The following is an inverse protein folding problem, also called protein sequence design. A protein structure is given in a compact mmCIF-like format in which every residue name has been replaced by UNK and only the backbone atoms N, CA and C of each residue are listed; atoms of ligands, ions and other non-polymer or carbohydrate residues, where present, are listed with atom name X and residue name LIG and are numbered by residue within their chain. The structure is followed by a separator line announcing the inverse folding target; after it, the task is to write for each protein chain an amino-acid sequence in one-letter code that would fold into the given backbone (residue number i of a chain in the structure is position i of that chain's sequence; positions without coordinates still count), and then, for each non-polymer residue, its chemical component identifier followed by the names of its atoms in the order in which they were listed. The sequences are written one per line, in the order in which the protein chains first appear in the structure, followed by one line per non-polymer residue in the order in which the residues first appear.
data_IF_070078580403
#
_entry.id   IF_070078580403
#
_cell.length_a   1.000
_cell.length_b   1.000
_cell.length_c   1.000
_cell.angle_alpha   90.00
_cell.angle_beta   90.00
_cell.angle_gamma   90.00
#
_symmetry.space_group_name_H-M   'P 1'
#
loop_
_entity.id
_entity.type
_entity.pdbx_description
1 polymer ?
#
# COMPACT_ATOMS: atom_id res chain seq x y z
N UNK A 1 9.73 -2.10 8.43
CA UNK A 1 10.33 -1.35 8.10
C UNK A 1 9.70 0.50 8.39
N UNK A 2 10.72 1.18 8.63
CA UNK A 2 10.59 2.93 8.90
C UNK A 2 10.06 3.87 8.08
N UNK A 3 9.49 4.69 8.07
CA UNK A 3 8.71 5.87 7.00
C UNK A 3 9.92 6.56 5.94
N UNK A 4 11.50 5.94 6.40
CA UNK A 4 12.18 6.55 5.45
C UNK A 4 12.60 5.85 4.49
N UNK A 5 12.17 4.38 5.01
CA UNK A 5 12.33 3.37 3.92
C UNK A 5 11.41 3.31 3.21
N UNK A 6 10.01 3.23 3.72
CA UNK A 6 9.19 3.62 2.14
C UNK A 6 9.15 4.56 1.73
N UNK A 7 9.30 5.66 2.32
CA UNK A 7 9.70 7.03 1.49
C UNK A 7 11.07 6.72 0.18
N UNK A 8 11.85 6.15 0.52
CA UNK A 8 12.94 5.72 -0.34
C UNK A 8 12.37 4.64 -1.31
N UNK A 9 11.34 3.82 -1.06
CA UNK A 9 10.74 2.99 -1.52
C UNK A 9 9.79 4.11 -2.44
N UNK A 10 9.20 4.81 -2.84
CA UNK A 10 8.27 5.36 -3.38
C UNK A 10 9.41 6.57 -4.34
N UNK A 11 10.14 6.64 -3.96
CA UNK A 11 10.87 7.58 -4.60
C UNK A 11 11.65 6.27 -6.09
N UNK A 12 12.31 5.24 -5.17
CA UNK A 12 12.62 4.60 -6.49
C UNK A 12 11.26 3.86 -7.33
N UNK A 13 9.99 3.72 -7.06
CA UNK A 13 9.03 3.08 -7.90
C UNK A 13 8.96 4.35 -8.82
N UNK A 14 9.13 5.60 -8.19
CA UNK A 14 8.32 6.74 -9.01
C UNK A 14 9.76 6.61 -10.23
N UNK A 15 11.12 6.26 -10.22
CA UNK A 15 11.84 6.55 -10.97
C UNK A 15 12.05 5.32 -11.93
N UNK A 16 11.62 4.18 -11.38
CA UNK A 16 11.41 3.00 -12.30
C UNK A 16 10.47 3.26 -13.53
N UNK A 17 9.06 3.86 -12.73
CA UNK A 17 7.85 3.80 -13.52
C UNK A 17 7.35 4.91 -14.69
N UNK A 18 8.31 6.26 -13.95
CA UNK A 18 7.84 7.49 -14.30
C UNK A 18 6.19 8.07 -13.83
N UNK A 19 6.18 7.24 -12.82
CA UNK A 19 4.47 8.01 -12.09
C UNK A 19 4.60 8.34 -11.13
N UNK A 20 4.00 9.28 -10.68
CA UNK A 20 4.10 9.90 -9.17
C UNK A 20 2.73 9.84 -8.45
N UNK A 21 1.86 9.21 -8.38
CA UNK A 21 0.77 8.50 -7.70
C UNK A 21 1.10 7.31 -7.48
N UNK A 22 1.02 6.76 -6.27
CA UNK A 22 0.90 5.48 -5.78
C UNK A 22 0.31 5.43 -4.73
N UNK A 23 -0.72 4.06 -4.31
CA UNK A 23 -1.41 3.47 -3.44
C UNK A 23 -0.38 2.45 -2.21
N UNK A 24 0.14 2.86 -1.10
CA UNK A 24 0.70 2.29 -0.26
C UNK A 24 -0.74 1.33 0.23
N UNK A 25 -0.36 -0.32 0.15
CA UNK A 25 -1.39 -1.00 0.69
C UNK A 25 -1.06 -2.44 1.97
N UNK A 26 -2.01 -2.56 2.71
CA UNK A 26 -1.54 -3.64 3.34
C UNK A 26 -0.74 -2.70 4.95
N UNK A 27 0.31 -3.81 5.36
CA UNK A 27 0.39 -3.10 7.11
C UNK A 27 1.54 -1.50 6.58
N UNK A 28 2.44 -1.82 5.82
CA UNK A 28 3.31 -0.41 5.66
C UNK A 28 2.17 1.16 5.26
N UNK A 29 1.10 1.06 5.24
CA UNK A 29 0.59 2.01 4.46
C UNK A 29 0.21 2.75 5.98
N UNK A 30 0.13 2.63 6.99
CA UNK A 30 0.16 2.68 8.26
C UNK A 30 0.74 4.15 8.25
N UNK A 31 2.32 4.04 7.67
CA UNK A 31 3.63 4.84 7.79
C UNK A 31 3.43 6.32 7.36
N UNK A 32 2.34 6.65 6.64
CA UNK A 32 1.80 7.33 5.80
C UNK A 32 0.82 8.32 6.63
N UNK A 33 -0.06 7.60 7.36
CA UNK A 33 -0.71 8.01 8.17
C UNK A 33 -0.57 8.14 9.72
N UNK A 34 0.28 7.70 10.27
CA UNK A 34 0.58 7.56 11.89
C UNK A 34 2.08 7.77 12.04
N UNK A 35 2.17 9.32 12.84
CA UNK A 35 3.64 9.52 13.08
C UNK A 35 4.59 8.59 13.80
N UNK A 36 3.99 7.94 14.89
CA UNK A 36 4.61 6.70 15.69
C UNK A 36 3.91 5.73 15.72
N UNK A 37 3.37 5.04 14.83
CA UNK A 37 2.80 3.81 14.31
C UNK A 37 4.23 2.85 15.90
N UNK A 38 2.64 1.58 16.58
CA UNK A 38 3.23 0.89 16.65
C UNK A 38 4.24 -0.40 16.25
N UNK A 39 5.58 -0.65 17.17
CA UNK A 39 6.11 -1.92 16.16
C UNK A 39 5.84 -2.64 15.70
N UNK A 40 4.64 -3.33 16.01
CA UNK A 40 3.92 -4.62 15.38
C UNK A 40 3.33 -4.14 14.03
N UNK A 41 3.20 -3.13 14.06
CA UNK A 41 2.72 -2.49 12.87
C UNK A 41 3.84 -2.27 11.91
N UNK A 42 5.14 -1.60 12.08
CA UNK A 42 6.19 -1.76 11.08
C UNK A 42 7.29 -2.60 11.39
N UNK A 43 6.70 -3.98 11.68
CA UNK A 43 7.36 -4.97 11.53
C UNK A 43 7.39 -6.01 10.32
N UNK A 44 7.08 -5.24 9.11
CA UNK A 44 7.56 -5.98 7.91
C UNK A 44 7.97 -4.91 7.41
N UNK A 45 9.10 -5.82 5.78
CA UNK A 45 10.16 -5.20 5.31
C UNK A 45 9.61 -5.20 4.22
N UNK A 46 8.28 -5.46 3.81
CA UNK A 46 7.86 -5.56 2.46
C UNK A 46 7.22 -4.04 2.40
N UNK A 47 6.50 -3.65 1.43
CA UNK A 47 5.59 -2.48 1.42
C UNK A 47 5.06 -2.88 0.02
N UNK A 48 3.36 -2.90 -0.09
CA UNK A 48 2.38 -3.22 -1.33
C UNK A 48 2.37 -2.34 -1.59
N UNK A 49 3.20 -1.56 -3.26
CA UNK A 49 2.88 -0.68 -3.60
C UNK A 49 1.56 -0.42 -5.15
N UNK A 50 1.00 0.23 -5.38
CA UNK A 50 -0.12 -0.14 -6.45
C UNK A 50 0.27 1.56 -7.37
N UNK A 51 0.42 1.32 -8.37
CA UNK A 51 0.59 2.61 -9.46
C UNK A 51 -0.57 3.05 -9.84
N UNK A 52 -1.07 4.28 -9.16
CA UNK A 52 -2.82 4.39 -9.43
C UNK A 52 -2.40 4.77 -11.19
N UNK A 53 -1.52 5.84 -11.92
CA UNK A 53 -1.87 5.79 -12.75
C UNK A 53 -1.52 5.04 -14.41
N UNK A 54 -1.16 3.56 -13.73
CA UNK A 54 -0.53 2.46 -14.72
C UNK A 54 -0.05 1.65 -13.36
N UNK A 55 -1.22 0.75 -13.73
CA UNK A 55 -0.98 -0.57 -13.01
C UNK A 55 -0.57 -1.69 -13.79
N UNK A 56 -0.09 -1.39 -14.77
CA UNK A 56 0.69 -2.18 -15.56
C UNK A 56 1.81 -2.30 -15.67
N UNK A 57 2.33 -1.51 -14.20
CA UNK A 57 3.81 -1.18 -14.50
C UNK A 57 4.44 -1.77 -12.87
N UNK A 58 3.22 -2.58 -12.44
CA UNK A 58 3.78 -3.06 -10.99
C UNK A 58 4.19 -3.95 -11.18
N UNK A 59 4.70 -4.68 -12.60
CA UNK A 59 6.05 -5.73 -12.43
C UNK A 59 7.34 -5.56 -12.80
N UNK A 60 6.95 -3.79 -13.33
CA UNK A 60 8.40 -2.98 -13.32
C UNK A 60 9.34 -2.60 -11.76
N UNK A 61 8.35 -2.64 -10.60
CA UNK A 61 8.50 -2.54 -9.79
C UNK A 61 8.56 -3.66 -8.78
N UNK A 62 7.92 -4.64 -8.90
CA UNK A 62 9.04 -6.50 -8.86
C UNK A 62 9.85 -6.15 -9.46
N UNK A 63 10.19 -6.28 -10.49
CA UNK A 63 11.33 -6.45 -10.88
C UNK A 63 13.18 -6.25 -10.55
N UNK A 64 12.65 -4.49 -9.67
CA UNK A 64 13.55 -3.78 -9.75
C UNK A 64 13.88 -3.91 -8.56
N UNK A 65 13.01 -3.65 -7.59
CA UNK A 65 13.09 -3.46 -6.10
C UNK A 65 12.16 -4.29 -5.46
N UNK A 66 11.74 -5.45 -5.69
CA UNK A 66 11.12 -6.63 -5.16
C UNK A 66 12.09 -7.44 -4.77
N UNK A 67 10.92 -8.55 -4.14
CA UNK A 67 12.03 -9.37 -3.35
C UNK A 67 12.83 -10.15 -4.04
N UNK A 68 14.38 -10.22 -3.30
CA UNK A 68 15.41 -10.65 -3.76
C UNK A 68 16.27 -9.96 -5.42
N UNK A 69 15.62 -8.67 -5.25
CA UNK A 69 16.53 -7.78 -6.09
C UNK A 69 17.69 -7.00 -5.51
N UNK A 70 18.29 -6.72 -6.28
CA UNK A 70 19.86 -6.23 -5.87
C UNK A 70 19.38 -5.09 -4.59
N UNK A 71 18.06 -4.23 -4.95
CA UNK A 71 17.70 -3.22 -4.01
C UNK A 71 17.51 -4.29 -2.42
N UNK A 72 17.15 -4.77 -2.77
CA UNK A 72 16.53 -5.57 -1.05
C UNK A 72 17.70 -5.99 -1.02
N UNK A 73 18.61 -6.92 -1.87
CA UNK A 73 19.93 -7.71 -1.00
C UNK A 73 20.34 -5.93 -0.49
N UNK A 74 20.62 -5.28 -0.61
CA UNK A 74 21.48 -3.80 -0.19
C UNK A 74 21.13 -3.22 0.81
N UNK A 75 19.36 -3.02 0.64
CA UNK A 75 18.97 -1.96 1.73
C UNK A 75 17.82 -2.81 2.76
N UNK A 76 18.01 -4.07 2.68
CA UNK A 76 17.57 -5.29 3.50
C UNK A 76 15.74 -4.64 3.92
N UNK A 77 15.09 -3.93 2.82
CA UNK A 77 13.53 -4.18 2.74
C UNK A 77 13.34 -3.42 0.97
N UNK A 78 12.30 -3.80 0.88
CA UNK A 78 11.48 -4.06 -0.57
C UNK A 78 9.91 -3.89 -1.14
N UNK A 79 9.95 -3.63 -1.68
CA UNK A 79 8.59 -3.14 -2.43
C UNK A 79 7.77 -4.40 -3.80
N UNK A 80 6.88 -4.95 -3.46
CA UNK A 80 5.88 -5.36 -4.37
C UNK A 80 5.10 -4.29 -5.16
N UNK A 81 4.95 -4.71 -6.19
CA UNK A 81 4.26 -3.74 -7.45
C UNK A 81 2.83 -4.96 -7.27
N UNK A 82 1.70 -4.15 -6.81
CA UNK A 82 0.09 -4.74 -6.59
C UNK A 82 -0.31 -4.00 -7.89
N UNK A 83 -1.48 -4.81 -8.24
CA UNK A 83 -2.36 -4.37 -9.67
C UNK A 83 -3.82 -4.47 -8.70
N UNK A 84 -3.58 -5.16 -7.83
CA UNK A 84 -5.40 -5.61 -7.14
C UNK A 84 -5.08 -5.80 -5.58
N UNK A 85 -6.02 -5.74 -4.84
CA UNK A 85 -5.69 -5.83 -3.36
C UNK A 85 -5.48 -6.92 -3.00
N UNK A 86 -5.07 -7.87 -2.01
CA UNK A 86 -5.32 -9.44 -1.40
C UNK A 86 -6.01 -9.48 -0.14
N UNK A 87 -6.15 -10.98 -0.03
CA UNK A 87 -6.38 -11.48 1.46
C UNK A 87 -6.16 -10.76 2.44
N UNK A 88 -4.41 -10.47 2.28
CA UNK A 88 -4.05 -10.32 3.13
C UNK A 88 -4.08 -8.94 3.07
N UNK A 89 -3.93 -8.31 2.50
CA UNK A 89 -4.33 -6.57 2.66
C UNK A 89 -6.05 -6.57 3.53
N UNK A 90 -6.73 -7.56 3.06
CA UNK A 90 -8.20 -7.52 4.10
C UNK A 90 -8.28 -7.57 5.41
N UNK A 91 -7.42 -8.66 5.45
CA UNK A 91 -7.46 -8.78 7.37
C UNK A 91 -6.70 -7.36 8.08
N UNK A 92 -5.67 -7.12 7.50
CA UNK A 92 -4.74 -5.60 8.24
C UNK A 92 -6.09 -4.56 8.19
N UNK A 93 -6.62 -4.21 6.96
CA UNK A 93 -7.36 -3.06 6.97
C UNK A 93 -8.54 -3.16 7.43
N UNK A 94 -9.07 -4.56 7.70
CA UNK A 94 -10.03 -4.54 8.67
C UNK A 94 -9.94 -4.62 10.51
N UNK A 95 -8.92 -4.53 10.57
CA UNK A 95 -7.79 -4.47 11.98
C UNK A 95 -7.70 -3.27 11.77
N UNK A 96 -7.34 -2.47 11.26
CA UNK A 96 -7.60 -0.92 11.33
C UNK A 96 -8.53 -0.11 11.20
N UNK A 97 -9.10 -0.50 10.61
CA UNK A 97 -10.98 -0.59 10.91
C UNK A 97 -11.64 -0.49 12.44
N UNK A 98 -11.43 -1.72 12.96
CA UNK A 98 -11.67 -2.33 14.24
C UNK A 98 -11.17 -1.53 15.41
N UNK A 99 -9.98 -1.12 15.33
CA UNK A 99 -9.11 -0.24 16.34
C UNK A 99 -9.45 1.07 16.15
N UNK A 100 -10.41 1.33 15.22
CA UNK A 100 -9.90 3.09 15.00
C UNK A 100 -8.93 3.44 14.57
N UNK A 101 -8.04 3.19 14.06
CA UNK A 101 -6.79 3.91 13.73
C UNK A 101 -6.83 4.64 12.21
N UNK A 102 -7.99 4.27 11.28
CA UNK A 102 -8.85 4.60 10.41
C UNK A 102 -9.91 3.89 10.05
N UNK A 103 -10.65 6.01 10.06
CA UNK A 103 -12.05 5.53 10.06
C UNK A 103 -12.98 4.97 8.63
N UNK A 104 -14.09 4.63 8.34
CA UNK A 104 -14.68 4.10 7.61
C UNK A 104 -15.17 5.45 6.46
N UNK A 105 -14.87 6.49 6.95
CA UNK A 105 -15.16 7.85 6.42
C UNK A 105 -13.91 7.85 5.68
N UNK A 106 -12.79 8.10 6.78
CA UNK A 106 -11.26 8.29 6.08
C UNK A 106 -11.06 7.51 4.81
N UNK A 107 -11.47 6.12 5.25
CA UNK A 107 -11.13 5.12 4.29
C UNK A 107 -11.87 5.54 2.88
N UNK A 108 -13.28 5.49 3.22
CA UNK A 108 -14.28 5.64 1.79
C UNK A 108 -13.38 6.98 0.92
N UNK A 109 -13.28 8.19 1.32
CA UNK A 109 -13.10 9.36 1.03
C UNK A 109 -12.12 9.42 0.44
N UNK A 110 -11.01 8.58 0.93
CA UNK A 110 -9.61 8.05 0.02
C UNK A 110 -9.95 7.25 -1.11
N UNK A 111 -10.64 6.47 -1.43
CA UNK A 111 -11.04 5.67 -2.29
C UNK A 111 -11.97 6.35 -3.42
N UNK A 112 -12.69 7.30 -3.17
CA UNK A 112 -14.04 8.57 -4.09
C UNK A 112 -12.12 9.14 -4.34
N UNK A 113 -11.21 9.87 -3.50
CA UNK A 113 -10.35 10.53 -4.96
C UNK A 113 -9.33 9.75 -6.03
N UNK A 114 -9.44 8.87 -6.31
CA UNK A 114 -8.88 7.64 -7.05
C UNK A 114 -9.46 7.77 -8.45
N UNK A 115 -8.82 7.93 -9.34
CA UNK A 115 -8.66 8.89 -10.86
C UNK A 115 -9.17 7.92 -11.53
N UNK A 116 -9.03 6.42 -11.68
CA UNK A 116 -9.92 5.59 -12.23
C UNK A 116 -10.96 5.13 -11.25
N UNK A 117 -12.16 5.18 -12.34
CA UNK A 117 -13.45 5.59 -11.46
C UNK A 117 -14.09 3.64 -11.21
N UNK A 118 -13.36 3.19 -12.18
CA UNK A 118 -13.64 1.28 -11.98
C UNK A 118 -12.97 0.64 -10.62
N UNK A 119 -11.97 1.48 -10.19
CA UNK A 119 -11.13 1.14 -9.28
C UNK A 119 -11.41 1.39 -8.02
N UNK A 120 -11.85 2.30 -8.08
CA UNK A 120 -12.76 3.00 -6.96
C UNK A 120 -13.90 2.96 -6.22
N UNK A 121 -14.39 2.22 -7.64
CA UNK A 121 -15.70 1.66 -7.08
C UNK A 121 -15.14 0.46 -6.73
N UNK A 122 -14.48 -0.31 -6.93
CA UNK A 122 -14.05 -1.67 -6.22
C UNK A 122 -13.24 -1.55 -5.21
N UNK A 123 -12.69 -0.31 -4.82
CA UNK A 123 -12.21 0.03 -3.33
C UNK A 123 -13.29 0.42 -2.48
N UNK A 124 -13.96 1.26 -3.16
CA UNK A 124 -15.36 1.00 -2.06
C UNK A 124 -16.13 0.32 -1.92
N UNK A 125 -16.31 -0.76 -3.11
CA UNK A 125 -17.39 -1.93 -2.08
C UNK A 125 -16.46 -2.82 -1.35
N UNK A 126 -15.17 -3.10 -1.63
CA UNK A 126 -13.99 -3.45 -0.89
C UNK A 126 -13.82 -3.47 0.70
N UNK A 127 -14.22 -1.88 1.11
CA UNK A 127 -14.00 -1.22 2.08
C UNK A 127 -14.95 -1.29 2.96
N UNK A 128 -16.33 -1.10 2.15
CA UNK A 128 -17.80 -1.45 2.76
C UNK A 128 -17.68 -2.69 3.24
N UNK A 129 -17.46 -4.09 2.60
CA UNK A 129 -17.07 -5.30 2.97
C UNK A 129 -16.19 -5.75 4.26
N UNK A 130 -15.34 -5.07 4.16
CA UNK A 130 -14.24 -5.03 5.62
C UNK A 130 -14.77 -4.66 6.79
N UNK A 131 -15.66 -3.38 6.71
CA UNK A 131 -16.20 -3.09 7.63
C UNK A 131 -17.90 -3.72 8.28
N UNK A 132 -18.11 -4.63 7.47
CA UNK A 132 -19.14 -5.59 7.98
C UNK A 132 -18.56 -6.48 8.98
N UNK A 133 -19.25 -6.76 10.48
CA UNK A 133 -18.74 -7.49 11.10
C UNK A 133 -19.08 -8.93 10.43
N UNK A 134 -17.76 -9.89 11.26
CA UNK A 134 -18.04 -11.29 10.87
C UNK A 134 -19.00 -11.93 11.29
#
# INVERSE_FOLDING_TARGET
MQKQHLEHLIRAAAEITNEYEFMIIGSQSILGTVESPRAECTFSMEADIYPLGAPELADLINGAIGELSFFHDHFGYYAQGVSRTTEKDAVFNRALLKHGIVTLDQALARAAQMDDSAWAQRATAWIHRLSRPS
#
